data_IF_579334758816
#
_entry.id   IF_579334758816
#
_cell.length_a   1.000
_cell.length_b   1.000
_cell.length_c   1.000
_cell.angle_alpha   90.00
_cell.angle_beta   90.00
_cell.angle_gamma   90.00
#
_symmetry.space_group_name_H-M   'P 1'
#
loop_
_entity.id
_entity.type
_entity.pdbx_description
1 polymer ?
#
# COMPACT_ATOMS: atom_id res chain seq x y z
N UNK A 1 -5.89 -5.53 -7.61
CA UNK A 1 -6.89 -4.83 -8.28
C UNK A 1 -6.41 -4.28 -9.44
N UNK A 2 -6.82 -4.88 -10.56
CA UNK A 2 -6.01 -4.83 -12.24
C UNK A 2 -6.97 -3.48 -12.96
N UNK A 3 -6.95 -2.57 -13.57
CA UNK A 3 -7.57 -1.69 -14.11
C UNK A 3 -7.14 -1.75 -15.49
N UNK A 4 -8.19 -1.74 -16.62
CA UNK A 4 -7.79 -1.90 -18.20
C UNK A 4 -7.75 -0.67 -18.76
N UNK A 5 -6.90 -0.01 -19.79
CA UNK A 5 -6.07 0.96 -19.86
C UNK A 5 -6.86 1.54 -20.84
N UNK A 6 -8.37 1.56 -20.92
CA UNK A 6 -9.21 2.50 -21.69
C UNK A 6 -9.98 3.63 -21.47
N UNK A 7 -9.68 3.71 -20.05
CA UNK A 7 -10.58 4.94 -19.91
C UNK A 7 -9.13 5.88 -18.78
N UNK A 8 -9.18 7.32 -19.26
CA UNK A 8 -8.54 7.64 -18.30
C UNK A 8 -7.08 8.59 -18.90
N UNK A 9 -7.22 9.86 -20.23
CA UNK A 9 -6.54 10.57 -19.56
C UNK A 9 -7.48 12.21 -19.04
N UNK A 10 -7.13 12.70 -18.82
CA UNK A 10 -5.62 13.51 -17.94
C UNK A 10 -5.81 13.64 -16.85
N UNK A 11 -4.48 12.92 -16.13
CA UNK A 11 -3.47 13.42 -14.78
C UNK A 11 -2.80 12.04 -14.61
N UNK A 12 -1.83 12.82 -14.04
CA UNK A 12 0.01 11.79 -13.53
C UNK A 12 -0.54 11.00 -12.31
N UNK A 13 -1.54 11.00 -11.95
CA UNK A 13 -1.83 10.12 -10.77
C UNK A 13 -2.32 8.83 -10.72
N UNK A 14 -2.55 8.11 -11.87
CA UNK A 14 -2.73 6.98 -12.29
C UNK A 14 -2.03 5.79 -12.20
N UNK A 15 -0.50 6.46 -12.35
CA UNK A 15 0.80 5.65 -12.32
C UNK A 15 1.42 5.37 -10.97
N UNK A 16 0.71 5.92 -9.89
CA UNK A 16 1.91 6.26 -8.26
C UNK A 16 0.77 5.03 -7.55
N UNK A 17 -0.29 4.36 -7.99
CA UNK A 17 -0.74 3.40 -7.39
C UNK A 17 -1.64 2.11 -8.01
N UNK A 18 -1.41 2.18 -9.13
CA UNK A 18 -1.62 0.83 -10.17
C UNK A 18 -0.56 0.16 -10.67
N UNK A 19 -0.01 -1.09 -9.79
CA UNK A 19 0.56 -1.95 -10.87
C UNK A 19 0.18 -2.24 -12.10
N UNK A 20 1.14 -1.75 -12.80
CA UNK A 20 0.50 -2.25 -14.39
C UNK A 20 1.15 -3.26 -14.59
N UNK A 21 0.26 -4.57 -14.99
CA UNK A 21 0.47 -5.86 -15.45
C UNK A 21 1.02 -5.52 -16.70
N UNK A 22 2.15 -5.77 -17.42
CA UNK A 22 2.13 -6.05 -18.83
C UNK A 22 1.39 -6.69 -19.52
N UNK A 23 0.52 -5.94 -20.96
CA UNK A 23 -0.66 -6.32 -21.14
C UNK A 23 -0.96 -7.65 -21.31
N UNK A 24 -1.66 -9.04 -20.97
CA UNK A 24 -2.14 -9.95 -22.26
C UNK A 24 -3.12 -9.73 -22.27
N UNK A 25 -3.57 -10.40 -23.37
CA UNK A 25 -4.56 -10.26 -24.50
C UNK A 25 -5.94 -10.95 -24.00
N UNK A 26 -6.86 -9.71 -24.12
CA UNK A 26 -8.30 -9.81 -23.84
C UNK A 26 -9.88 -10.70 -23.99
N UNK A 27 -9.81 -11.27 -22.52
CA UNK A 27 -11.84 -11.03 -22.67
C UNK A 27 -11.99 -11.15 -21.90
N UNK A 28 -13.62 -10.16 -20.98
CA UNK A 28 -14.51 -10.50 -20.09
C UNK A 28 -14.69 -9.38 -19.06
N UNK A 29 -16.22 -9.00 -18.99
CA UNK A 29 -16.88 -8.14 -18.57
C UNK A 29 -17.64 -8.52 -17.40
N UNK A 30 -17.57 -7.42 -16.52
CA UNK A 30 -18.05 -7.58 -15.05
C UNK A 30 -19.35 -7.28 -15.14
N UNK A 31 -20.52 -7.45 -14.42
CA UNK A 31 -21.72 -7.10 -14.46
C UNK A 31 -21.72 -6.23 -12.46
N UNK A 32 -22.95 -5.30 -12.45
CA UNK A 32 -23.03 -4.88 -10.82
C UNK A 32 -23.64 -5.72 -10.16
N UNK A 33 -22.82 -5.39 -8.54
CA UNK A 33 -23.68 -5.94 -7.59
C UNK A 33 -24.34 -4.89 -6.99
N UNK A 34 -25.78 -5.21 -6.68
CA UNK A 34 -26.72 -4.22 -5.73
C UNK A 34 -26.33 -4.00 -4.53
N UNK A 35 -26.15 -2.89 -3.60
CA UNK A 35 -25.95 -2.52 -2.34
C UNK A 35 -27.42 -2.47 -1.89
N UNK A 36 -27.75 -3.56 -0.67
CA UNK A 36 -28.70 -3.27 0.11
C UNK A 36 -28.40 -1.97 1.34
N UNK A 37 -29.23 -1.11 1.79
CA UNK A 37 -29.07 0.26 2.36
C UNK A 37 -30.05 -0.56 3.57
N UNK A 38 -29.59 -1.14 4.85
CA UNK A 38 -30.40 -0.31 5.97
C UNK A 38 -29.44 -0.34 7.31
N UNK A 39 -29.42 0.70 8.01
CA UNK A 39 -29.05 0.67 9.62
C UNK A 39 -30.01 1.99 10.25
N UNK A 40 -30.84 2.20 11.12
CA UNK A 40 -31.30 3.35 11.77
C UNK A 40 -30.69 3.68 12.58
N UNK A 41 -30.82 5.31 12.83
CA UNK A 41 -29.90 6.18 13.64
C UNK A 41 -30.42 5.87 15.16
N UNK A 42 -29.26 6.01 15.86
CA UNK A 42 -29.72 6.14 17.31
C UNK A 42 -28.75 7.11 18.09
N UNK A 43 -29.07 8.16 17.75
CA UNK A 43 -28.60 9.16 18.16
C UNK A 43 -29.75 9.74 19.62
N UNK A 44 -28.92 9.34 20.92
CA UNK A 44 -29.47 9.67 22.42
C UNK A 44 -28.54 10.35 22.54
N UNK A 45 -28.37 11.40 23.56
CA UNK A 45 -28.15 12.43 24.43
C UNK A 45 -26.67 12.39 25.60
N UNK A 46 -25.74 12.96 25.11
CA UNK A 46 -24.89 13.85 26.63
C UNK A 46 -25.48 14.74 26.82
N UNK A 47 -25.52 15.52 28.19
CA UNK A 47 -26.24 16.70 28.40
C UNK A 47 -24.85 17.65 28.76
N UNK A 48 -24.79 18.77 29.00
CA UNK A 48 -24.50 19.96 29.44
C UNK A 48 -24.07 19.91 30.84
N UNK A 49 -22.63 19.87 30.75
CA UNK A 49 -22.29 20.60 32.02
C UNK A 49 -20.82 21.34 32.18
N UNK A 50 -20.53 22.88 32.36
CA UNK A 50 -19.43 23.22 32.82
C UNK A 50 -18.33 24.02 31.96
N UNK A 51 -18.50 25.27 31.84
CA UNK A 51 -17.17 25.84 31.31
C UNK A 51 -15.98 25.72 31.86
N UNK A 52 -14.63 25.18 31.31
CA UNK A 52 -13.96 25.52 31.37
C UNK A 52 -13.10 25.77 30.06
N UNK A 53 -12.82 26.56 29.39
CA UNK A 53 -12.10 26.77 28.27
C UNK A 53 -10.79 26.93 28.27
N UNK A 54 -10.37 25.74 28.13
CA UNK A 54 -8.68 25.54 27.81
C UNK A 54 -8.68 24.88 26.42
N UNK A 55 -7.60 25.84 25.89
CA UNK A 55 -7.68 26.18 25.07
C UNK A 55 -6.84 24.62 24.25
N UNK A 56 -7.42 23.53 24.34
CA UNK A 56 -6.40 22.62 23.75
C UNK A 56 -7.04 22.76 22.37
N UNK A 57 -6.28 23.70 21.15
CA UNK A 57 -6.10 22.73 20.33
C UNK A 57 -6.17 21.69 19.96
N UNK A 58 -7.45 20.64 20.16
CA UNK A 58 -7.75 19.54 19.41
C UNK A 58 -7.60 19.93 17.70
N UNK A 59 -6.16 19.40 17.54
CA UNK A 59 -5.93 18.95 16.15
C UNK A 59 -6.81 17.92 15.69
N UNK A 60 -8.23 18.25 15.46
CA UNK A 60 -8.88 17.15 14.64
C UNK A 60 -7.80 16.75 13.61
N UNK A 61 -7.77 15.13 13.57
CA UNK A 61 -6.98 14.06 12.88
C UNK A 61 -8.29 14.26 11.38
N UNK A 62 -7.07 15.28 10.06
CA UNK A 62 -7.78 15.54 9.36
C UNK A 62 -8.88 14.33 8.93
N UNK A 63 -10.24 14.08 9.15
CA UNK A 63 -11.00 13.15 8.42
C UNK A 63 -10.45 12.59 7.24
N UNK A 64 -10.31 11.23 7.04
CA UNK A 64 -10.05 10.69 5.75
C UNK A 64 -11.41 10.60 4.62
N UNK A 65 -10.75 10.88 3.16
CA UNK A 65 -11.99 11.30 2.96
C UNK A 65 -12.94 10.10 2.53
N UNK A 66 -14.22 10.37 2.26
CA UNK A 66 -14.93 9.76 2.04
C UNK A 66 -14.98 8.73 0.95
N UNK A 67 -13.96 9.34 -0.32
CA UNK A 67 -13.81 8.80 -1.65
C UNK A 67 -12.57 8.27 -1.54
N UNK A 68 -11.80 7.76 -2.32
CA UNK A 68 -10.47 7.34 -2.19
C UNK A 68 -10.10 7.43 -3.97
N UNK A 69 -9.42 8.06 -4.69
CA UNK A 69 -9.71 7.52 -6.24
C UNK A 69 -10.84 7.64 -6.80
N UNK A 70 -12.09 7.70 -6.28
CA UNK A 70 -13.56 7.74 -7.07
C UNK A 70 -14.17 6.20 -6.73
N UNK A 71 -13.55 5.61 -5.36
CA UNK A 71 -13.71 4.37 -4.98
C UNK A 71 -14.67 4.89 -3.45
N UNK A 72 -15.74 4.17 -3.16
CA UNK A 72 -16.25 4.24 -1.35
C UNK A 72 -15.16 3.47 -0.81
N UNK A 73 -15.36 3.91 0.35
CA UNK A 73 -14.02 3.27 1.18
C UNK A 73 -15.67 2.41 2.34
N UNK A 74 -15.03 1.55 2.94
CA UNK A 74 -16.05 0.80 4.37
C UNK A 74 -14.93 0.10 5.36
N UNK A 75 -15.45 1.38 6.22
CA UNK A 75 -14.56 1.14 7.68
C UNK A 75 -14.72 -0.21 8.15
N UNK A 76 -13.66 -0.84 8.53
CA UNK A 76 -13.34 -2.30 8.82
C UNK A 76 -12.58 -1.87 10.83
N UNK A 77 -13.81 -2.96 11.65
CA UNK A 77 -12.80 -2.74 12.97
C UNK A 77 -12.08 -3.51 13.28
N UNK A 78 -11.50 -4.77 12.56
CA UNK A 78 -10.56 -5.76 12.96
C UNK A 78 -9.47 -5.92 11.18
N UNK A 79 -8.38 -6.40 11.66
CA UNK A 79 -7.57 -6.67 10.84
C UNK A 79 -7.97 -7.86 10.32
N UNK A 80 -8.13 -8.87 10.86
CA UNK A 80 -8.61 -10.43 10.75
C UNK A 80 -8.98 -10.86 9.63
N UNK A 81 -9.35 -9.94 8.80
CA UNK A 81 -9.59 -10.03 7.19
C UNK A 81 -8.76 -9.68 6.12
N UNK A 82 -7.57 -9.15 6.43
CA UNK A 82 -6.81 -9.31 5.79
C UNK A 82 -5.42 -9.86 6.93
N UNK A 83 -5.50 -10.75 7.31
CA UNK A 83 -4.53 -12.10 7.49
C UNK A 83 -3.04 -12.04 6.70
N UNK A 84 -3.15 -11.75 4.89
CA UNK A 84 -1.78 -11.67 4.35
C UNK A 84 -1.07 -9.98 4.46
N UNK A 85 -2.05 -8.92 5.02
CA UNK A 85 -1.01 -7.59 5.33
C UNK A 85 -0.45 -8.24 6.46
N UNK A 86 -1.20 -8.87 7.57
CA UNK A 86 -0.89 -8.85 9.07
C UNK A 86 0.56 -9.63 8.84
N UNK A 87 0.48 -11.01 8.16
CA UNK A 87 2.37 -11.75 7.95
C UNK A 87 2.93 -10.65 7.14
N UNK A 88 2.84 -10.12 6.47
CA UNK A 88 3.96 -9.28 5.56
C UNK A 88 4.04 -8.33 6.86
N UNK A 89 3.46 -7.35 7.58
CA UNK A 89 3.38 -6.19 8.05
C UNK A 89 4.57 -7.02 9.66
N UNK A 90 4.29 -8.11 9.91
CA UNK A 90 5.19 -8.79 11.11
C UNK A 90 6.03 -9.30 10.67
N UNK A 91 6.50 -9.88 9.11
CA UNK A 91 7.48 -10.62 8.92
C UNK A 91 8.77 -9.11 8.32
N UNK A 92 7.92 -8.32 8.07
CA UNK A 92 8.59 -6.88 7.87
C UNK A 92 9.06 -5.66 9.08
N UNK A 93 8.99 -6.34 10.37
CA UNK A 93 8.89 -5.44 11.78
C UNK A 93 9.32 -6.35 12.66
N UNK A 94 9.41 -7.79 12.44
CA UNK A 94 10.03 -8.68 13.76
C UNK A 94 11.52 -9.07 13.32
N UNK A 95 12.17 -8.28 11.99
CA UNK A 95 13.13 -8.76 11.33
C UNK A 95 14.30 -7.30 11.71
N UNK A 96 14.75 -7.94 13.48
CA UNK A 96 16.58 -7.97 13.47
C UNK A 96 17.58 -7.95 12.76
N UNK A 97 17.42 -7.97 11.39
CA UNK A 97 18.14 -8.84 10.92
C UNK A 97 20.00 -8.41 10.74
N UNK A 98 20.89 -9.56 11.06
CA UNK A 98 22.12 -8.97 11.51
C UNK A 98 22.88 -7.81 10.17
N UNK A 99 23.85 -7.40 10.33
CA UNK A 99 24.85 -6.95 9.44
C UNK A 99 25.25 -8.34 8.55
N UNK A 100 25.73 -8.11 7.40
CA UNK A 100 26.10 -9.19 6.78
C UNK A 100 26.70 -8.89 5.82
N UNK A 101 27.81 -9.46 4.92
CA UNK A 101 28.62 -9.69 3.60
C UNK A 101 27.61 -9.54 2.48
N UNK A 102 27.50 -8.12 1.86
CA UNK A 102 27.37 -8.22 0.51
C UNK A 102 27.15 -9.46 -0.15
N UNK A 103 27.90 -10.10 -0.51
CA UNK A 103 28.36 -11.59 -1.39
C UNK A 103 27.91 -12.47 -1.08
N UNK A 104 26.97 -12.60 0.29
CA UNK A 104 26.41 -13.52 0.60
C UNK A 104 25.04 -14.00 -0.16
N UNK A 105 25.17 -15.07 -0.37
CA UNK A 105 23.79 -15.57 -1.25
C UNK A 105 22.43 -14.99 -0.38
N UNK A 106 22.60 -15.51 1.29
CA UNK A 106 21.23 -15.07 2.06
C UNK A 106 20.63 -13.68 2.23
N UNK A 107 19.79 -12.96 1.90
CA UNK A 107 19.71 -11.99 2.13
C UNK A 107 20.06 -11.35 3.49
N UNK A 108 20.58 -10.16 3.31
CA UNK A 108 20.89 -9.77 4.91
C UNK A 108 20.82 -7.72 4.68
N UNK A 109 20.84 -7.05 5.75
CA UNK A 109 20.95 -5.84 5.45
C UNK A 109 21.77 -5.08 4.51
N UNK A 110 22.78 -5.30 3.80
CA UNK A 110 23.74 -5.21 2.64
C UNK A 110 22.99 -5.14 1.86
N UNK A 111 22.35 -6.22 1.44
CA UNK A 111 20.83 -5.92 0.09
C UNK A 111 19.80 -5.01 -0.01
N UNK A 112 19.36 -4.11 0.98
CA UNK A 112 18.56 -2.94 1.31
C UNK A 112 19.49 -1.61 1.03
N UNK A 113 20.81 -1.34 1.28
CA UNK A 113 21.11 -0.23 1.53
C UNK A 113 20.44 0.57 0.02
N UNK A 114 21.04 -0.27 -0.47
CA UNK A 114 21.07 0.59 -2.04
C UNK A 114 19.51 1.64 -1.56
N UNK A 115 18.61 0.51 -1.38
CA UNK A 115 16.90 0.94 -1.36
C UNK A 115 16.67 2.21 0.10
N UNK A 116 17.64 1.63 1.29
CA UNK A 116 17.94 2.58 2.52
C UNK A 116 18.62 3.83 2.23
N UNK A 117 19.57 3.70 1.36
CA UNK A 117 20.29 5.40 0.88
C UNK A 117 19.37 5.69 -0.21
N UNK A 118 18.60 5.39 -1.06
CA UNK A 118 17.96 5.66 -1.67
C UNK A 118 16.91 6.99 -1.10
N UNK A 119 15.87 6.11 -0.27
CA UNK A 119 15.00 6.74 1.01
C UNK A 119 16.14 7.96 1.72
N UNK A 120 16.81 8.10 2.41
CA UNK A 120 17.77 8.77 2.77
C UNK A 120 17.65 10.36 2.04
N UNK A 121 18.38 9.69 0.98
CA UNK A 121 18.31 10.70 -0.82
C UNK A 121 17.32 11.51 -0.32
N UNK A 122 16.13 11.05 -0.28
CA UNK A 122 14.23 12.08 -0.86
C UNK A 122 13.95 12.52 0.26
N UNK A 123 14.73 12.26 1.76
CA UNK A 123 13.97 12.36 2.69
C UNK A 123 13.73 13.66 3.49
N UNK A 124 14.14 14.54 2.81
CA UNK A 124 14.17 16.30 2.82
C UNK A 124 13.20 17.26 1.72
N UNK A 125 12.28 16.42 0.35
CA UNK A 125 11.90 16.50 -0.64
C UNK A 125 10.62 16.25 0.21
N UNK A 126 9.55 17.56 -0.74
CA UNK A 126 8.34 17.92 -0.55
C UNK A 126 7.79 16.42 -0.87
N UNK A 127 6.73 15.53 -0.04
CA UNK A 127 5.67 14.89 0.35
C UNK A 127 5.70 14.46 -1.22
N UNK A 128 4.95 14.83 -2.26
CA UNK A 128 4.88 14.91 -3.16
C UNK A 128 5.92 14.07 -3.91
N UNK A 129 7.39 14.73 -3.98
CA UNK A 129 8.26 14.71 -4.98
C UNK A 129 8.58 12.64 -4.04
N UNK A 130 8.54 12.97 -2.63
CA UNK A 130 9.02 11.53 -1.82
C UNK A 130 8.44 10.42 -2.89
N UNK A 131 7.03 11.15 -2.97
CA UNK A 131 5.53 9.47 -3.42
C UNK A 131 6.72 8.96 -4.78
N UNK A 132 6.26 10.42 -5.95
CA UNK A 132 6.86 10.38 -7.08
C UNK A 132 7.87 9.35 -7.25
N UNK A 133 8.68 9.66 -6.45
CA UNK A 133 9.95 9.21 -6.60
C UNK A 133 10.24 7.29 -5.84
N UNK A 134 9.48 7.35 -4.81
CA UNK A 134 9.41 5.77 -3.92
C UNK A 134 8.78 5.07 -5.67
N UNK A 135 7.76 5.38 -6.34
CA UNK A 135 6.95 5.14 -6.93
C UNK A 135 7.71 4.71 -8.16
N UNK A 136 8.25 5.24 -8.59
CA UNK A 136 9.57 5.82 -10.00
C UNK A 136 10.22 4.28 -9.10
N UNK A 137 11.09 4.22 -8.17
CA UNK A 137 11.88 3.45 -7.83
C UNK A 137 11.69 2.19 -8.11
N UNK A 138 9.97 1.87 -7.23
CA UNK A 138 9.26 0.50 -7.43
C UNK A 138 9.15 -0.07 -9.13
N UNK A 139 8.93 0.69 -9.24
CA UNK A 139 8.23 0.51 -10.61
C UNK A 139 9.44 0.10 -11.99
N UNK A 140 10.85 0.46 -11.53
CA UNK A 140 11.92 -0.23 -12.57
C UNK A 140 12.18 -1.52 -12.25
N UNK A 141 11.29 -2.18 -10.83
CA UNK A 141 11.24 -3.78 -10.35
C UNK A 141 10.93 -4.61 -11.93
N UNK A 142 11.50 -5.54 -11.98
CA UNK A 142 10.55 -6.51 -13.07
C UNK A 142 9.32 -7.10 -12.68
N UNK A 143 8.26 -6.72 -13.30
CA UNK A 143 6.81 -7.63 -12.79
C UNK A 143 7.22 -9.19 -12.79
N UNK A 144 6.81 -9.96 -11.92
CA UNK A 144 6.90 -11.37 -11.81
C UNK A 144 5.97 -12.31 -10.94
N UNK A 145 5.11 -13.49 -11.49
CA UNK A 145 3.79 -13.61 -10.96
C UNK A 145 4.42 -14.33 -9.70
N UNK A 146 3.93 -14.67 -8.53
CA UNK A 146 3.97 -15.07 -7.46
C UNK A 146 4.27 -16.71 -7.98
N UNK A 147 3.21 -17.49 -8.34
CA UNK A 147 3.65 -18.59 -9.01
C UNK A 147 5.21 -18.89 -9.86
N UNK A 148 5.49 -17.88 -10.57
CA UNK A 148 6.58 -17.96 -11.38
C UNK A 148 7.97 -17.72 -10.42
N UNK A 149 7.90 -16.98 -9.49
CA UNK A 149 8.85 -16.51 -8.28
C UNK A 149 8.92 -17.57 -6.96
N UNK A 150 7.77 -17.88 -6.27
CA UNK A 150 7.83 -19.08 -5.80
C UNK A 150 7.22 -19.99 -5.16
N UNK A 151 6.81 -20.45 -6.60
CA UNK A 151 5.69 -21.90 -7.02
C UNK A 151 4.69 -21.71 -6.09
N UNK A 152 4.43 -20.66 -5.23
CA UNK A 152 3.03 -20.82 -4.71
C UNK A 152 2.19 -19.63 -5.34
N UNK A 153 0.45 -19.65 -5.29
CA UNK A 153 -0.43 -18.42 -5.87
C UNK A 153 -0.38 -17.51 -4.16
N UNK A 154 -0.64 -16.35 -4.76
CA UNK A 154 -1.00 -15.14 -3.22
C UNK A 154 -0.08 -14.96 -2.75
N UNK A 155 1.37 -15.33 -2.50
CA UNK A 155 2.23 -15.14 -1.82
C UNK A 155 2.52 -13.44 -2.05
N UNK A 156 2.47 -12.93 -0.86
CA UNK A 156 2.98 -11.35 -0.52
C UNK A 156 4.54 -11.65 -0.16
N UNK A 157 5.16 -10.98 -0.88
CA UNK A 157 6.24 -10.76 -0.41
C UNK A 157 6.74 -9.43 -0.04
N UNK A 158 7.48 -9.35 0.88
CA UNK A 158 7.91 -7.81 1.89
C UNK A 158 8.79 -7.04 0.97
N UNK A 159 9.13 -6.20 1.12
CA UNK A 159 10.14 -5.19 0.39
C UNK A 159 11.52 -5.42 0.47
N UNK A 160 12.09 -6.65 1.11
CA UNK A 160 12.91 -7.31 0.52
C UNK A 160 13.24 -8.29 -0.52
N UNK A 161 12.50 -8.71 -0.47
CA UNK A 161 11.75 -10.48 -1.28
C UNK A 161 11.70 -9.50 -2.63
N UNK A 162 10.76 -8.32 -2.76
CA UNK A 162 10.84 -7.60 -3.81
C UNK A 162 11.68 -6.78 -4.27
N UNK A 163 12.30 -6.36 -4.01
CA UNK A 163 13.76 -6.13 -4.35
C UNK A 163 14.83 -7.07 -4.80
N UNK A 164 15.10 -8.20 -4.60
CA UNK A 164 15.48 -9.16 -5.50
C UNK A 164 14.87 -9.59 -6.10
N UNK A 165 13.76 -10.52 -6.15
CA UNK A 165 12.95 -10.84 -7.36
C UNK A 165 11.78 -10.44 -8.22
N UNK A 166 11.73 -8.97 -7.56
CA UNK A 166 10.81 -8.21 -7.95
C UNK A 166 9.19 -8.85 -7.63
N UNK A 167 8.28 -8.79 -8.44
CA UNK A 167 7.20 -9.21 -7.65
C UNK A 167 6.22 -8.59 -8.54
N UNK A 168 4.81 -9.12 -7.94
CA UNK A 168 3.31 -8.52 -8.75
C UNK A 168 2.45 -7.55 -7.87
N UNK A 169 1.53 -7.48 -8.24
CA UNK A 169 0.80 -5.98 -7.60
C UNK A 169 0.67 -5.55 -6.18
N UNK A 170 0.59 -6.67 -5.38
CA UNK A 170 0.51 -6.44 -3.89
C UNK A 170 1.94 -6.18 -3.44
N UNK A 171 3.02 -7.07 -3.98
CA UNK A 171 4.42 -6.27 -3.71
C UNK A 171 4.80 -5.47 -3.71
N UNK A 172 4.60 -4.78 -5.44
CA UNK A 172 4.99 -3.11 -5.78
C UNK A 172 4.00 -2.01 -4.68
N UNK A 173 2.89 -2.51 -4.24
CA UNK A 173 1.94 -1.81 -3.00
C UNK A 173 2.87 -1.66 -1.22
N UNK A 174 2.76 -3.09 -1.04
CA UNK A 174 3.81 -3.07 0.18
C UNK A 174 5.06 -2.38 0.42
N UNK A 175 5.79 -2.69 -0.62
CA UNK A 175 7.03 -1.81 -0.72
C UNK A 175 7.48 -0.20 -1.01
N UNK A 176 5.87 -0.14 -2.12
CA UNK A 176 6.03 1.51 -1.57
C UNK A 176 5.58 1.85 -0.26
N UNK A 177 4.59 1.27 0.53
CA UNK A 177 4.21 1.57 1.58
C UNK A 177 5.55 1.87 2.82
N UNK A 178 6.52 0.61 2.67
CA UNK A 178 8.02 0.68 3.77
C UNK A 178 8.83 1.83 3.19
#
# INVERSE_FOLDING_TARGET
MIVPRSILRPFHWTRFLFCQRPAPHSSGLSEPVQLITNIPNLLKKCGTVGLFAAFWRLSAAAAFPADLFGYQQAAQTGIDRFPQWVQVLERHLLEDRPDGDCTETRFNRCHLQAWQAFLESIRDLPRERQLQAVNRYANHKTYVLDIDNYGIEDYWADAREFHDNGGDCEDYAITKLF
#
